data_IF_353688120620
#
_entry.id   IF_353688120620
#
_cell.length_a   1.000
_cell.length_b   1.000
_cell.length_c   1.000
_cell.angle_alpha   90.00
_cell.angle_beta   90.00
_cell.angle_gamma   90.00
#
_symmetry.space_group_name_H-M   'P 1'
#
loop_
_entity.id
_entity.type
_entity.pdbx_description
1 polymer ?
#
# COMPACT_ATOMS: atom_id res chain seq x y z
N UNK A 1 15.97 21.37 -10.61
CA UNK A 1 15.23 21.24 -11.15
C UNK A 1 14.69 19.78 -11.06
N UNK A 2 13.42 19.68 -10.09
CA UNK A 2 13.27 18.40 -10.39
C UNK A 2 11.83 17.76 -10.96
N UNK A 3 12.49 16.47 -11.79
CA UNK A 3 11.71 16.61 -13.06
C UNK A 3 10.67 14.93 -12.17
N UNK A 4 9.34 15.19 -12.04
CA UNK A 4 8.61 15.56 -11.92
C UNK A 4 8.63 13.14 -11.98
N UNK A 5 8.81 12.53 -10.86
CA UNK A 5 8.95 11.37 -10.92
C UNK A 5 7.09 10.97 -11.17
N UNK A 6 7.05 10.60 -11.94
CA UNK A 6 5.76 10.01 -12.52
C UNK A 6 5.97 8.51 -11.22
N UNK A 7 5.32 8.71 -10.50
CA UNK A 7 5.20 7.32 -9.34
C UNK A 7 4.23 6.45 -10.39
N UNK A 8 4.42 5.14 -9.96
CA UNK A 8 3.77 3.88 -10.12
C UNK A 8 2.16 4.18 -11.12
N UNK A 9 2.14 3.81 -12.07
CA UNK A 9 0.73 3.73 -12.90
C UNK A 9 0.64 2.04 -12.73
N UNK A 10 -0.88 2.10 -12.39
CA UNK A 10 -1.64 0.87 -12.44
C UNK A 10 -2.27 1.37 -13.85
N UNK A 11 -1.59 0.16 -14.54
CA UNK A 11 -2.75 0.30 -16.35
C UNK A 11 -3.43 -0.94 -15.47
N UNK A 12 -4.69 -0.79 -16.08
CA UNK A 12 -5.82 -1.35 -15.97
C UNK A 12 -5.23 -1.76 -17.89
N UNK A 13 -4.97 -2.77 -18.06
CA UNK A 13 -4.56 -3.63 -19.30
C UNK A 13 -5.71 -3.87 -20.40
N UNK A 14 -7.00 -3.80 -20.11
CA UNK A 14 -7.91 -4.03 -20.69
C UNK A 14 -8.19 -2.68 -21.28
N UNK A 15 -7.78 -1.36 -20.76
CA UNK A 15 -7.97 -0.33 -21.23
C UNK A 15 -6.68 0.31 -22.53
N UNK A 16 -5.79 -0.67 -22.39
CA UNK A 16 -4.42 0.12 -22.99
C UNK A 16 -4.14 -1.12 -24.09
N UNK A 17 -4.31 -2.43 -23.84
CA UNK A 17 -3.87 -3.60 -24.64
C UNK A 17 -5.08 -4.53 -25.29
N UNK A 18 -6.40 -4.26 -24.85
CA UNK A 18 -8.00 -5.14 -25.08
C UNK A 18 -8.19 -6.00 -24.52
N UNK A 19 -9.21 -6.52 -24.44
CA UNK A 19 -9.58 -7.43 -23.27
C UNK A 19 -8.75 -8.91 -23.22
N UNK A 20 -9.09 -9.34 -22.14
CA UNK A 20 -8.21 -10.35 -21.79
C UNK A 20 -6.91 -10.29 -21.92
N UNK A 21 -6.47 -9.59 -21.53
CA UNK A 21 -4.49 -9.24 -21.59
C UNK A 21 -4.66 -9.46 -19.23
N UNK A 22 -4.44 -9.92 -18.71
CA UNK A 22 -3.95 -10.20 -17.32
C UNK A 22 -3.89 -8.44 -16.51
N UNK A 23 -3.84 -8.15 -15.53
CA UNK A 23 -3.40 -6.68 -14.78
C UNK A 23 -2.01 -7.24 -15.01
N UNK A 24 -1.26 -5.56 -14.56
CA UNK A 24 0.23 -5.43 -14.76
C UNK A 24 0.43 -4.17 -13.62
N UNK A 25 1.51 -4.83 -13.18
CA UNK A 25 2.08 -3.57 -12.23
C UNK A 25 2.91 -2.97 -12.85
N UNK A 26 3.24 -1.79 -13.51
CA UNK A 26 4.70 -0.81 -13.95
C UNK A 26 4.79 0.07 -12.60
N UNK A 27 6.38 -0.79 -11.92
CA UNK A 27 7.18 -0.19 -11.57
C UNK A 27 8.08 1.09 -11.83
N UNK A 28 8.35 2.55 -11.64
CA UNK A 28 9.65 3.35 -11.97
C UNK A 28 10.71 2.61 -11.63
N UNK A 29 11.88 2.22 -12.21
CA UNK A 29 12.71 1.96 -11.47
C UNK A 29 13.83 3.56 -10.69
N UNK A 30 13.13 4.48 -11.26
CA UNK A 30 13.24 5.72 -10.78
C UNK A 30 12.70 6.41 -9.14
N UNK A 31 12.05 5.75 -8.94
CA UNK A 31 11.52 5.87 -7.37
C UNK A 31 12.23 4.62 -6.85
N UNK A 32 12.32 3.69 -7.43
CA UNK A 32 13.29 2.68 -6.53
C UNK A 32 15.48 3.17 -6.37
N UNK A 33 15.67 3.72 -7.33
CA UNK A 33 17.09 4.74 -7.65
C UNK A 33 16.72 6.05 -6.45
N UNK A 34 15.50 6.73 -6.31
CA UNK A 34 15.46 7.39 -5.20
C UNK A 34 15.90 7.43 -3.71
N UNK A 35 15.01 5.93 -3.72
CA UNK A 35 15.08 5.07 -2.07
C UNK A 35 16.27 4.37 -1.92
N UNK A 36 17.04 4.15 -2.80
CA UNK A 36 17.64 3.57 -2.35
C UNK A 36 19.39 4.39 -2.53
N UNK A 37 19.30 5.45 -2.91
CA UNK A 37 20.19 6.68 -2.71
C UNK A 37 19.65 7.56 -1.30
N UNK A 38 18.86 7.40 -0.92
CA UNK A 38 18.13 7.37 0.36
C UNK A 38 18.47 6.69 1.34
N UNK A 39 19.27 5.41 1.51
CA UNK A 39 19.72 4.44 2.00
C UNK A 39 18.70 3.19 2.30
N UNK A 40 18.01 3.47 1.69
CA UNK A 40 16.77 1.60 1.86
C UNK A 40 17.65 0.51 0.97
N UNK A 41 17.87 -0.22 1.91
CA UNK A 41 18.14 -1.93 1.01
C UNK A 41 17.09 -1.71 -0.56
N UNK A 42 17.19 -1.85 -1.28
CA UNK A 42 16.77 -2.76 -2.73
C UNK A 42 16.01 -3.36 -2.95
N UNK A 43 15.88 -4.50 -1.91
CA UNK A 43 15.30 -5.74 -1.66
C UNK A 43 14.12 -4.68 -1.08
N UNK A 44 14.08 -4.29 0.32
CA UNK A 44 13.13 -3.74 1.07
C UNK A 44 12.20 -2.54 0.02
N UNK A 45 12.78 -1.49 -1.16
CA UNK A 45 12.16 -1.07 -1.70
C UNK A 45 11.51 -1.41 -2.58
N UNK A 46 11.78 -2.35 -3.19
CA UNK A 46 11.14 -3.50 -4.18
C UNK A 46 10.60 -4.22 -3.85
N UNK A 47 10.51 -4.67 -2.54
CA UNK A 47 9.49 -5.56 -2.14
C UNK A 47 7.85 -4.77 -1.53
N UNK A 48 8.56 -3.76 -1.38
CA UNK A 48 7.61 -2.65 -0.27
C UNK A 48 6.81 -2.13 -1.29
N UNK A 49 7.06 -1.43 -2.86
CA UNK A 49 6.26 -0.44 -3.87
C UNK A 49 5.74 -1.98 -4.52
N UNK A 50 5.99 -3.30 -4.59
CA UNK A 50 5.51 -4.73 -5.11
C UNK A 50 4.14 -4.78 -4.41
N UNK A 51 4.33 -5.02 -2.63
CA UNK A 51 3.55 -5.25 -2.46
C UNK A 51 2.41 -4.00 -2.02
N UNK A 52 2.80 -2.78 -2.23
CA UNK A 52 1.81 -1.83 -1.98
C UNK A 52 0.85 -1.95 -3.39
N UNK A 53 1.54 -2.01 -4.61
CA UNK A 53 0.55 -2.03 -5.54
C UNK A 53 -0.09 -3.13 -6.06
N UNK A 54 0.48 -4.64 -5.30
CA UNK A 54 -0.71 -5.62 -5.34
C UNK A 54 -1.67 -5.42 -4.06
N UNK A 55 -1.65 -4.85 -3.43
CA UNK A 55 -2.45 -4.42 -2.38
C UNK A 55 -3.62 -3.80 -3.18
N UNK A 56 -3.53 -2.84 -4.15
CA UNK A 56 -4.22 -2.31 -5.10
C UNK A 56 -4.94 -3.51 -6.16
N UNK A 57 -4.27 -3.81 -6.46
CA UNK A 57 -4.81 -5.78 -7.18
C UNK A 57 -5.90 -6.18 -6.49
N UNK A 58 -5.36 -6.77 -5.43
CA UNK A 58 -6.81 -7.26 -4.41
C UNK A 58 -7.83 -6.59 -4.64
N UNK A 59 -7.77 -4.73 -4.02
CA UNK A 59 -8.99 -4.25 -3.79
C UNK A 59 -9.82 -4.30 -5.21
N UNK A 60 -9.38 -3.59 -6.56
CA UNK A 60 -9.98 -4.30 -7.58
C UNK A 60 -10.46 -5.25 -8.15
N UNK A 61 -9.28 -6.55 -7.81
CA UNK A 61 -10.41 -7.73 -8.30
C UNK A 61 -11.59 -8.35 -7.33
N UNK A 62 -11.77 -7.75 -6.05
CA UNK A 62 -12.50 -7.83 -5.35
C UNK A 62 -13.76 -6.50 -5.06
N UNK A 63 -13.51 -5.38 -5.52
CA UNK A 63 -14.57 -4.49 -5.61
C UNK A 63 -15.38 -4.30 -4.16
N UNK A 64 -14.57 -4.48 -2.98
CA UNK A 64 -14.61 -3.79 -1.99
C UNK A 64 -15.57 -2.41 -1.65
N UNK A 65 -16.10 -2.25 -0.84
CA UNK A 65 -16.23 -0.71 -0.26
C UNK A 65 -15.80 -0.18 1.21
N UNK A 66 -15.60 0.74 1.37
CA UNK A 66 -15.28 1.74 2.64
C UNK A 66 -16.49 2.14 3.37
N UNK A 67 -16.59 1.62 4.87
CA UNK A 67 -17.63 2.20 5.68
C UNK A 67 -17.73 4.06 5.87
N UNK A 68 -16.77 4.45 5.50
CA UNK A 68 -16.58 6.62 5.45
C UNK A 68 -16.47 6.68 4.31
N UNK A 69 -17.28 5.86 3.06
CA UNK A 69 -17.31 6.62 1.61
C UNK A 69 -18.52 7.63 1.97
N UNK A 70 -18.50 8.53 1.86
CA UNK A 70 -19.06 9.73 1.63
C UNK A 70 -20.21 9.99 0.64
N UNK A 71 -19.46 9.56 -0.31
CA UNK A 71 -19.26 9.58 -2.14
C UNK A 71 -18.14 11.14 -2.39
N UNK A 72 -17.52 11.51 -1.38
CA UNK A 72 -16.25 12.48 -1.65
C UNK A 72 -15.24 11.22 -1.84
N UNK A 73 -14.58 11.46 -3.46
CA UNK A 73 -13.32 11.54 -4.45
C UNK A 73 -12.33 10.80 -3.11
N UNK A 74 -12.24 12.23 -2.52
CA UNK A 74 -10.54 12.01 -1.80
C UNK A 74 -10.64 10.87 -0.27
N UNK A 75 -11.88 10.99 0.01
CA UNK A 75 -12.43 10.40 0.63
C UNK A 75 -11.77 8.82 0.70
N UNK A 76 -12.59 7.92 -0.62
CA UNK A 76 -12.44 7.08 -1.00
C UNK A 76 -11.34 6.60 -1.75
N UNK A 77 -10.36 7.82 -2.10
CA UNK A 77 -9.08 7.56 -2.17
C UNK A 77 -8.00 7.16 -1.36
N UNK A 78 -7.99 7.72 -0.24
CA UNK A 78 -7.51 7.93 1.16
C UNK A 78 -7.72 6.19 1.76
N UNK A 79 -8.82 5.69 1.93
CA UNK A 79 -9.36 4.22 1.80
C UNK A 79 -8.41 3.78 1.77
N UNK A 80 -8.36 3.47 0.11
CA UNK A 80 -7.93 2.87 -0.77
C UNK A 80 -6.06 2.60 -0.46
N UNK A 81 -5.94 3.75 -0.53
CA UNK A 81 -4.22 3.90 -0.07
C UNK A 81 -3.88 3.55 1.01
N UNK A 82 -4.59 3.54 2.19
CA UNK A 82 -4.42 3.19 3.76
C UNK A 82 -4.36 1.96 3.67
N UNK A 83 -5.53 1.32 3.01
CA UNK A 83 -6.06 -0.61 2.80
C UNK A 83 -4.44 -0.68 1.71
N UNK A 84 -4.18 -0.40 1.12
CA UNK A 84 -2.78 -0.97 0.19
C UNK A 84 -1.53 -0.90 1.55
N UNK A 85 -1.59 0.15 1.83
CA UNK A 85 -0.50 0.04 2.88
C UNK A 85 -0.29 -1.25 3.96
N UNK A 86 -1.42 -1.26 4.36
CA UNK A 86 -1.69 -2.19 5.48
C UNK A 86 -1.31 -3.92 4.86
N UNK A 87 -2.54 -3.90 3.07
CA UNK A 87 -1.74 -5.52 2.81
C UNK A 87 -0.58 -5.42 3.16
N UNK A 88 0.09 -4.35 2.30
CA UNK A 88 1.85 -4.54 1.98
C UNK A 88 2.78 -4.66 3.17
N UNK A 89 2.27 -3.76 4.07
CA UNK A 89 2.82 -4.26 5.18
C UNK A 89 2.66 -5.63 6.46
N UNK A 90 1.39 -6.02 6.06
CA UNK A 90 1.10 -7.60 6.10
C UNK A 90 2.16 -8.11 5.54
N UNK A 91 2.28 -8.20 4.09
CA UNK A 91 3.00 -9.38 3.19
C UNK A 91 4.15 -9.25 3.74
N UNK A 92 4.75 -7.84 3.82
CA UNK A 92 6.28 -7.56 4.15
C UNK A 92 6.70 -8.72 5.35
N UNK A 93 5.82 -8.66 6.28
CA UNK A 93 5.89 -9.06 7.84
C UNK A 93 6.03 -10.66 7.76
N UNK A 94 4.77 -10.88 6.98
CA UNK A 94 4.44 -12.19 7.58
C UNK A 94 5.14 -13.25 6.51
N UNK A 95 5.98 -14.49 7.40
CA UNK A 95 6.71 -15.29 7.22
C UNK A 95 6.48 -16.47 5.91
N UNK A 96 5.37 -16.27 5.02
CA UNK A 96 5.01 -16.81 3.88
C UNK A 96 5.09 -15.56 2.87
N UNK A 97 5.41 -14.23 3.46
CA UNK A 97 5.80 -13.27 2.80
C UNK A 97 7.30 -12.88 2.80
N UNK A 98 7.59 -11.60 2.65
CA UNK A 98 8.77 -11.24 2.90
C UNK A 98 9.56 -11.80 4.37
N UNK A 99 9.03 -11.66 5.16
CA UNK A 99 10.09 -11.97 6.95
C UNK A 99 10.24 -10.95 7.28
N UNK A 100 10.06 -9.43 7.08
CA UNK A 100 10.54 -8.04 7.52
C UNK A 100 10.34 -7.83 8.88
N UNK A 101 10.79 -7.92 9.76
CA UNK A 101 10.71 -6.46 11.10
C UNK A 101 10.41 -5.30 10.97
N UNK A 102 9.89 -5.26 11.75
CA UNK A 102 9.12 -3.39 11.91
C UNK A 102 10.19 -2.90 11.70
N UNK A 103 11.27 -2.70 11.97
CA UNK A 103 12.70 -1.41 11.31
C UNK A 103 12.57 -1.63 10.09
N UNK A 104 12.59 -2.42 9.15
CA UNK A 104 12.88 -2.55 7.80
C UNK A 104 11.71 -2.19 7.29
N UNK A 105 9.79 -2.86 7.19
CA UNK A 105 8.89 -2.26 7.41
C UNK A 105 8.92 -0.68 7.40
N UNK A 106 9.02 -0.06 8.81
CA UNK A 106 8.97 1.41 9.32
C UNK A 106 10.18 1.82 8.40
N UNK A 107 11.26 1.56 8.06
CA UNK A 107 12.37 2.37 7.09
C UNK A 107 11.78 2.37 5.52
N UNK A 108 11.01 1.75 5.25
CA UNK A 108 10.54 1.80 3.71
C UNK A 108 9.08 3.08 3.57
N UNK A 109 7.95 2.59 4.54
CA UNK A 109 6.80 3.57 4.83
C UNK A 109 7.43 5.35 5.05
N UNK A 110 8.41 5.28 5.87
CA UNK A 110 8.90 6.69 6.21
C UNK A 110 9.27 7.28 5.26
N UNK A 111 10.12 6.43 4.73
CA UNK A 111 10.69 7.27 3.14
C UNK A 111 9.64 7.66 2.00
N UNK A 112 8.80 6.27 1.86
CA UNK A 112 8.01 6.07 0.62
C UNK A 112 6.97 7.28 0.71
N UNK A 113 6.21 7.52 2.07
CA UNK A 113 5.28 8.98 2.29
C UNK A 113 6.15 10.15 1.97
N UNK A 114 7.33 10.00 2.29
CA UNK A 114 8.31 11.64 2.12
C UNK A 114 8.79 11.95 0.61
N UNK A 115 8.12 10.60 -0.75
CA UNK A 115 8.76 10.66 -1.65
C UNK A 115 7.57 11.20 -2.50
N UNK A 116 6.64 10.34 -1.86
CA UNK A 116 4.87 10.41 -2.40
C UNK A 116 4.46 12.04 -2.35
N UNK A 117 3.97 12.47 -3.37
CA UNK A 117 3.25 13.76 -3.68
C UNK A 117 2.46 14.20 -2.49
N UNK A 118 3.10 14.83 -1.35
CA UNK A 118 2.04 15.67 -0.40
C UNK A 118 1.05 16.63 -0.42
N UNK A 119 0.37 16.60 -1.54
CA UNK A 119 -0.74 17.23 -2.05
C UNK A 119 -1.70 17.38 -1.18
N UNK A 120 -2.06 17.84 -0.28
CA UNK A 120 -3.16 17.38 0.50
C UNK A 120 -4.20 18.12 0.25
N UNK A 121 -4.22 19.19 -0.69
CA UNK A 121 -5.75 19.68 -1.29
C UNK A 121 -5.85 19.04 -2.62
N UNK A 122 -5.55 17.92 -3.27
CA UNK A 122 -5.09 17.67 -4.56
C UNK A 122 -6.31 16.31 -4.79
N UNK A 123 -7.15 16.22 -5.68
CA UNK A 123 -8.40 15.34 -5.68
C UNK A 123 -8.18 13.95 -5.38
N UNK A 124 -6.94 13.45 -5.08
CA UNK A 124 -6.37 12.13 -4.96
C UNK A 124 -5.83 12.09 -3.71
N UNK A 125 -6.11 12.58 -2.61
CA UNK A 125 -5.45 12.69 -1.02
C UNK A 125 -5.44 11.52 -0.55
N UNK A 126 -4.24 10.79 -0.58
CA UNK A 126 -3.46 9.44 -0.09
C UNK A 126 -3.46 9.15 1.38
N UNK A 127 -3.84 10.38 2.14
CA UNK A 127 -3.94 10.25 3.50
C UNK A 127 -2.65 10.96 4.35
N UNK A 128 -2.14 11.21 5.26
CA UNK A 128 -1.59 11.68 5.64
C UNK A 128 -0.06 10.83 6.04
N UNK A 129 0.99 11.50 6.04
CA UNK A 129 2.22 10.17 6.57
C UNK A 129 1.76 9.42 7.61
N UNK A 130 1.33 10.24 9.04
CA UNK A 130 1.08 9.58 10.23
C UNK A 130 -0.10 8.66 9.76
N UNK A 131 -1.55 8.92 8.87
CA UNK A 131 -2.40 7.96 8.26
C UNK A 131 -1.98 6.52 7.91
N UNK A 132 -1.34 7.01 6.97
CA UNK A 132 -0.39 5.61 6.25
C UNK A 132 0.49 5.03 6.75
N UNK A 133 1.35 5.55 8.26
CA UNK A 133 2.20 4.45 8.69
C UNK A 133 1.84 4.14 9.84
N UNK A 134 0.08 4.30 10.65
CA UNK A 134 -0.38 4.04 11.37
C UNK A 134 -1.29 2.66 10.91
N UNK A 135 -1.51 2.61 9.51
CA UNK A 135 -2.07 1.40 8.67
C UNK A 135 -1.38 0.10 8.40
N UNK A 136 -0.20 0.92 8.25
CA UNK A 136 1.06 -0.07 8.34
C UNK A 136 1.40 -0.85 9.62
N UNK A 137 1.75 0.12 10.18
CA UNK A 137 1.93 -0.25 11.71
C UNK A 137 0.71 -1.90 11.87
N UNK A 138 -0.76 -1.00 11.82
CA UNK A 138 -1.25 -2.36 12.04
C UNK A 138 -1.92 -3.23 11.44
N UNK A 139 -1.36 -3.70 9.74
CA UNK A 139 -1.24 -4.70 8.71
C UNK A 139 0.21 -5.59 9.29
N UNK A 140 1.15 -4.83 9.94
CA UNK A 140 2.16 -5.62 10.54
C UNK A 140 1.95 -6.32 11.82
N UNK A 141 0.97 -5.91 12.61
CA UNK A 141 0.78 -6.38 14.16
C UNK A 141 -0.13 -7.32 13.56
N UNK A 142 -0.86 -7.36 12.36
CA UNK A 142 -2.17 -8.70 12.26
C UNK A 142 -1.01 -9.52 11.41
N UNK A 143 -0.35 -9.30 11.16
CA UNK A 143 1.16 -10.25 10.32
C UNK A 143 1.71 -10.97 11.28
N UNK A 144 1.85 -10.14 12.48
CA UNK A 144 2.50 -10.91 13.47
C UNK A 144 1.54 -11.65 14.34
N UNK A 145 0.18 -11.35 14.25
CA UNK A 145 -1.18 -12.39 15.34
C UNK A 145 -1.36 -13.46 14.51
N UNK A 146 -1.15 -13.13 12.95
CA UNK A 146 -1.80 -14.14 12.11
C UNK A 146 -0.38 -16.03 12.10
N UNK A 147 1.08 -15.20 12.00
CA UNK A 147 1.80 -16.09 11.89
C UNK A 147 1.96 -16.70 13.17
N UNK A 148 1.69 -15.60 14.44
CA UNK A 148 1.46 -16.90 15.93
C UNK A 148 0.70 -18.23 16.22
N UNK A 149 -0.32 -18.08 15.72
CA UNK A 149 -1.48 -18.82 15.35
C UNK A 149 -1.35 -19.60 14.41
N UNK A 150 -0.28 -19.61 13.61
CA UNK A 150 0.03 -20.40 12.54
C UNK A 150 -1.20 -19.92 10.69
N UNK A 151 -1.60 -19.07 10.58
CA UNK A 151 -2.35 -18.73 9.94
C UNK A 151 -2.01 -17.88 8.97
N UNK A 152 -2.45 -18.28 8.02
CA UNK A 152 -2.46 -17.71 6.36
C UNK A 152 -3.87 -16.47 6.19
N UNK A 153 -4.11 -15.24 6.57
CA UNK A 153 -5.32 -14.46 6.18
C UNK A 153 -5.72 -14.91 5.19
N UNK A 154 -6.88 -15.09 4.48
CA UNK A 154 -7.09 -14.32 3.38
C UNK A 154 -7.26 -13.12 3.01
N UNK A 155 -7.23 -12.74 1.57
CA UNK A 155 -7.67 -11.27 1.11
C UNK A 155 -8.56 -10.36 2.11
N UNK A 156 -9.69 -11.08 2.10
CA UNK A 156 -11.40 -11.09 2.44
C UNK A 156 -11.26 -10.56 3.84
N UNK A 157 -10.42 -12.07 4.98
CA UNK A 157 -10.09 -11.55 6.31
C UNK A 157 -9.16 -10.55 6.55
N UNK A 158 -8.09 -10.29 5.68
CA UNK A 158 -7.30 -8.40 5.94
C UNK A 158 -7.99 -7.46 5.90
N UNK A 159 -9.05 -6.99 4.15
CA UNK A 159 -10.29 -6.43 4.37
C UNK A 159 -10.52 -6.54 5.44
N UNK A 160 -11.53 -6.86 5.77
CA UNK A 160 -12.26 -7.25 7.32
C UNK A 160 -11.63 -6.56 8.56
N UNK A 161 -10.03 -6.84 8.51
CA UNK A 161 -9.45 -6.28 10.00
C UNK A 161 -8.73 -4.96 9.82
N UNK A 162 -8.86 -4.52 8.40
CA UNK A 162 -8.37 -3.32 7.91
C UNK A 162 -9.95 -2.15 7.96
N UNK A 163 -11.11 -2.59 7.89
CA UNK A 163 -12.25 -1.73 7.45
C UNK A 163 -12.61 -1.91 9.61
N UNK A 164 -12.08 -2.39 10.25
CA UNK A 164 -12.21 -2.56 11.26
C UNK A 164 -11.82 -1.40 12.57
N UNK A 165 -10.24 -1.17 11.59
CA UNK A 165 -9.43 -0.48 12.45
C UNK A 165 -9.56 1.27 11.54
N UNK A 166 -10.28 1.05 10.72
CA UNK A 166 -9.98 2.21 9.63
C UNK A 166 -10.65 3.69 10.60
N UNK A 167 -11.57 3.67 10.94
CA UNK A 167 -12.50 4.68 11.53
C UNK A 167 -11.21 5.64 12.84
N UNK A 168 -10.15 4.32 13.50
CA UNK A 168 -9.45 5.01 14.18
C UNK A 168 -8.41 5.37 13.60
N UNK A 169 -7.90 5.10 12.45
CA UNK A 169 -7.12 5.66 11.25
C UNK A 169 -6.73 6.87 11.04
N UNK A 170 -8.38 7.19 11.13
CA UNK A 170 -8.55 8.34 10.05
C UNK A 170 -9.12 9.86 10.92
N UNK A 171 -8.96 9.48 12.64
CA UNK A 171 -9.09 10.11 13.47
C UNK A 171 -8.45 11.08 13.40
#
# INVERSE_FOLDING_TARGET
>A
MYSKVKTIFQINIDNFFGKGQGDIIVISDGIVSVMEKAGIDANIVWTGILAHEWGHQIQFNNTWGYPTETGNIPEATRSTELEADFFAAYFMTHKRGATFNWKRVEAFFDLFFNIGDCGFEADGHHGTPLQRMDAAHRGYLLAQTAQKKGHILSPEAVHNAFVAELPTIVE
#
